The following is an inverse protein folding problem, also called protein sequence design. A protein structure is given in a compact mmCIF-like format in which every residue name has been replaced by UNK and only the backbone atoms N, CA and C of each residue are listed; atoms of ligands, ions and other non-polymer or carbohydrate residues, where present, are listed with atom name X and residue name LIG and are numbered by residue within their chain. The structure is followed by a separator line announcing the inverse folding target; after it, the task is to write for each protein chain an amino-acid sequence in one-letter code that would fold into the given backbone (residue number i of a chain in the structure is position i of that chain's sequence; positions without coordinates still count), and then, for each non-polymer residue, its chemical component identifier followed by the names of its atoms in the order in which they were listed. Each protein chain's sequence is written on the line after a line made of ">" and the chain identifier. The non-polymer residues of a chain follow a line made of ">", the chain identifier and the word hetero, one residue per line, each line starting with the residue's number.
data_IF_586186092853
#
_entry.id   IF_586186092853
#
_cell.length_a   1.000
_cell.length_b   1.000
_cell.length_c   1.000
_cell.angle_alpha   90.00
_cell.angle_beta   90.00
_cell.angle_gamma   90.00
#
_symmetry.space_group_name_H-M   'P 1'
#
loop_
_entity.id
_entity.type
_entity.pdbx_description
1 polymer ?
#
# COMPACT_ATOMS: atom_id res chain seq x y z
N UNK A 1 9.66 -22.06 -1.07
CA UNK A 1 10.11 -21.08 0.09
C UNK A 1 9.54 -19.78 0.52
N UNK A 2 9.02 -19.24 1.58
CA UNK A 2 8.11 -18.40 2.20
C UNK A 2 9.36 -17.10 2.01
N UNK A 3 9.76 -16.00 1.26
CA UNK A 3 10.51 -15.04 1.04
C UNK A 3 10.70 -14.12 2.17
N UNK A 4 11.50 -14.16 2.98
CA UNK A 4 11.32 -13.47 4.70
C UNK A 4 11.26 -11.95 4.18
N UNK A 5 11.47 -11.80 3.59
CA UNK A 5 11.66 -9.82 3.01
C UNK A 5 9.55 -9.36 3.03
N UNK A 6 9.28 -10.63 2.94
CA UNK A 6 7.57 -10.48 2.69
C UNK A 6 6.59 -10.51 4.07
N UNK A 7 6.28 -9.08 4.25
CA UNK A 7 5.79 -9.11 5.87
C UNK A 7 4.38 -8.70 6.02
N UNK A 8 3.52 -8.93 4.45
CA UNK A 8 2.02 -8.73 4.74
C UNK A 8 1.33 -8.61 3.34
N UNK A 9 0.64 -8.67 2.80
CA UNK A 9 0.03 -8.51 1.62
C UNK A 9 -1.03 -7.66 1.90
N UNK A 10 -1.19 -6.48 0.64
CA UNK A 10 -2.27 -5.36 0.22
C UNK A 10 -3.18 -5.96 -0.99
N UNK A 11 -4.12 -5.85 -1.14
CA UNK A 11 -5.36 -6.38 -2.23
C UNK A 11 -6.26 -4.95 -2.40
N UNK A 12 -6.91 -4.47 -3.49
CA UNK A 12 -7.59 -3.65 -4.05
C UNK A 12 -8.51 -3.90 -4.91
N UNK A 13 -9.85 -3.44 -4.98
CA UNK A 13 -10.78 -3.83 -5.90
C UNK A 13 -10.33 -4.10 -7.31
N UNK A 14 -9.51 -3.39 -7.90
CA UNK A 14 -8.78 -3.33 -9.23
C UNK A 14 -7.50 -4.47 -9.37
N UNK A 15 -6.88 -4.96 -8.31
CA UNK A 15 -6.10 -6.11 -8.51
C UNK A 15 -7.13 -7.67 -8.36
N UNK A 16 -8.37 -7.01 -7.57
CA UNK A 16 -9.68 -8.20 -7.69
C UNK A 16 -9.74 -8.53 -8.47
N UNK A 17 -10.21 -7.41 -9.32
CA UNK A 17 -10.45 -7.77 -10.98
C UNK A 17 -9.95 -8.11 -11.48
N UNK A 18 -8.83 -7.83 -11.78
CA UNK A 18 -7.48 -8.76 -12.18
C UNK A 18 -6.90 -9.48 -12.35
N UNK A 19 -7.15 -10.70 -11.39
CA UNK A 19 -7.49 -11.82 -10.54
C UNK A 19 -8.80 -12.57 -11.20
N UNK A 20 -10.03 -11.78 -11.74
CA UNK A 20 -11.01 -12.51 -12.12
C UNK A 20 -11.92 -13.02 -11.50
N UNK A 21 -11.69 -12.95 -9.80
CA UNK A 21 -12.33 -12.70 -8.58
C UNK A 21 -13.95 -12.89 -8.59
N UNK A 22 -14.79 -13.66 -8.56
CA UNK A 22 -16.51 -13.50 -9.27
C UNK A 22 -17.17 -13.49 -7.52
N UNK A 23 -16.11 -14.62 -6.62
CA UNK A 23 -16.86 -13.61 -5.03
C UNK A 23 -15.91 -13.27 -3.90
N UNK A 24 -15.78 -12.01 -4.15
CA UNK A 24 -15.02 -11.52 -3.30
C UNK A 24 -15.02 -11.99 -1.81
N UNK A 25 -15.95 -11.89 -1.44
CA UNK A 25 -15.95 -12.53 0.50
C UNK A 25 -14.89 -13.79 0.35
N UNK A 26 -15.46 -14.95 -0.31
CA UNK A 26 -14.45 -16.50 -0.90
C UNK A 26 -12.96 -16.20 -0.67
N UNK A 27 -12.83 -15.46 -1.89
CA UNK A 27 -11.38 -15.11 -2.22
C UNK A 27 -10.59 -14.45 -0.89
N UNK A 28 -11.52 -13.34 0.08
CA UNK A 28 -10.81 -13.02 0.99
C UNK A 28 -10.50 -14.03 1.87
N UNK A 29 -11.65 -15.04 2.39
CA UNK A 29 -11.37 -15.89 3.03
C UNK A 29 -10.02 -17.07 3.27
N UNK A 30 -10.07 -16.80 1.73
CA UNK A 30 -9.06 -17.72 1.17
C UNK A 30 -7.44 -17.38 1.08
N UNK A 31 -7.28 -16.37 0.86
CA UNK A 31 -5.78 -15.18 0.96
C UNK A 31 -6.07 -14.92 2.09
N UNK A 32 -6.88 -14.77 2.70
CA UNK A 32 -6.48 -14.61 4.57
C UNK A 32 -5.43 -15.91 5.30
N UNK A 33 -6.03 -17.19 4.75
CA UNK A 33 -5.98 -18.24 5.30
C UNK A 33 -4.36 -18.57 4.48
N UNK A 34 -4.10 -18.40 2.85
CA UNK A 34 -3.02 -18.73 2.48
C UNK A 34 -1.58 -17.79 3.16
N UNK A 35 -2.09 -16.55 3.40
CA UNK A 35 -1.00 -15.71 4.07
C UNK A 35 -0.81 -15.92 5.89
N UNK A 36 -1.67 -16.48 6.29
CA UNK A 36 -1.83 -16.11 7.76
C UNK A 36 -0.42 -17.10 8.30
N UNK A 37 0.53 -16.50 9.06
CA UNK A 37 0.15 -15.10 10.15
C UNK A 37 -0.02 -13.67 9.75
N UNK A 38 0.93 -13.91 8.45
CA UNK A 38 1.03 -12.40 7.69
C UNK A 38 -0.06 -11.48 7.84
N UNK A 39 0.04 -10.31 7.96
CA UNK A 39 -1.03 -9.60 7.65
C UNK A 39 -1.46 -9.47 6.10
N UNK A 40 -3.13 -9.01 5.98
CA UNK A 40 -3.31 -8.79 4.86
C UNK A 40 -4.30 -7.56 4.80
N UNK A 41 -4.38 -6.80 3.83
CA UNK A 41 -5.48 -5.79 3.94
C UNK A 41 -6.00 -5.54 3.04
N UNK A 42 -7.79 -6.09 2.93
CA UNK A 42 -8.75 -5.83 2.31
C UNK A 42 -9.52 -4.86 2.07
N UNK A 43 -9.93 -4.59 1.07
CA UNK A 43 -10.69 -3.35 1.21
C UNK A 43 -12.04 -3.18 0.51
N UNK A 44 -13.10 -2.42 1.12
CA UNK A 44 -14.54 -2.11 1.29
C UNK A 44 -14.82 -1.51 -0.57
N UNK A 45 -15.86 -1.90 -0.98
CA UNK A 45 -16.11 -1.08 -2.16
C UNK A 45 -17.34 -0.35 -1.95
N UNK A 46 -18.17 -0.30 -1.19
CA UNK A 46 -19.60 0.72 -0.49
C UNK A 46 -18.98 2.16 -0.64
N UNK A 47 -19.73 3.24 -1.26
CA UNK A 47 -19.52 4.65 -0.97
C UNK A 47 -20.76 5.34 -0.63
N UNK A 48 -20.71 4.35 0.87
CA UNK A 48 -21.86 5.19 1.65
C UNK A 48 -21.75 4.67 3.23
N UNK A 49 -21.62 5.34 4.09
CA UNK A 49 -21.31 4.83 5.51
C UNK A 49 -22.19 3.44 5.96
N UNK A 50 -23.14 3.36 5.35
CA UNK A 50 -23.79 2.07 6.29
C UNK A 50 -23.05 1.04 5.28
N UNK A 51 -23.30 1.24 4.35
CA UNK A 51 -22.72 0.31 3.07
C UNK A 51 -20.70 -0.65 3.71
N UNK A 52 -20.17 1.11 4.03
CA UNK A 52 -18.70 0.23 4.23
C UNK A 52 -18.25 0.33 5.33
N UNK A 53 -19.58 0.22 6.66
CA UNK A 53 -19.10 -0.41 7.86
C UNK A 53 -20.11 -1.44 7.94
N UNK A 54 -20.47 -1.74 7.20
CA UNK A 54 -20.99 -3.67 7.02
C UNK A 54 -20.48 -4.03 6.34
N UNK A 55 -20.17 -3.86 4.99
CA UNK A 55 -18.53 -4.50 4.57
C UNK A 55 -17.34 -5.04 5.65
N UNK A 56 -16.70 -3.41 6.21
CA UNK A 56 -15.95 -3.83 7.45
C UNK A 56 -16.10 -4.69 8.16
N UNK A 57 -17.05 -5.00 8.84
CA UNK A 57 -17.59 -5.60 10.04
C UNK A 57 -17.35 -7.56 9.33
N UNK A 58 -17.80 -7.34 8.02
CA UNK A 58 -18.07 -8.96 7.50
C UNK A 58 -16.26 -8.81 7.01
N UNK A 59 -15.63 -8.25 6.39
CA UNK A 59 -13.93 -8.82 6.10
C UNK A 59 -13.31 -8.53 7.20
N UNK A 60 -13.53 -8.20 8.30
CA UNK A 60 -12.72 -8.17 9.78
C UNK A 60 -12.78 -9.55 10.37
N UNK A 61 -13.84 -9.76 10.20
CA UNK A 61 -14.06 -11.10 10.88
C UNK A 61 -13.64 -12.45 9.93
N UNK A 62 -12.86 -12.31 8.57
CA UNK A 62 -12.31 -13.45 7.64
C UNK A 62 -11.11 -13.93 8.79
N UNK A 63 -10.76 -13.05 8.92
CA UNK A 63 -9.35 -13.56 9.54
C UNK A 63 -8.72 -12.86 10.94
N UNK A 64 -7.91 -13.41 11.15
CA UNK A 64 -7.60 -12.49 12.65
C UNK A 64 -6.04 -12.02 12.15
N UNK A 65 -5.79 -11.99 10.79
CA UNK A 65 -4.66 -10.85 10.22
C UNK A 65 -4.82 -10.04 9.16
N UNK A 66 -6.58 -10.00 9.15
CA UNK A 66 -6.84 -8.84 8.70
C UNK A 66 -6.97 -7.28 9.59
N UNK A 67 -6.03 -6.19 8.39
CA UNK A 67 -6.47 -4.97 7.70
C UNK A 67 -7.69 -4.14 7.22
N UNK A 68 -8.84 -4.25 7.42
CA UNK A 68 -9.54 -3.58 6.70
C UNK A 68 -9.21 -1.90 6.14
N UNK A 69 -9.39 -2.29 4.74
CA UNK A 69 -8.83 -1.13 4.19
C UNK A 69 -10.17 0.04 3.80
N UNK A 70 -10.10 1.17 3.90
CA UNK A 70 -11.09 2.37 3.49
C UNK A 70 -11.01 3.34 3.27
N UNK A 71 -10.68 3.75 2.35
CA UNK A 71 -10.61 4.71 1.47
C UNK A 71 -10.81 6.36 2.19
N UNK A 72 -9.80 7.28 1.76
CA UNK A 72 -9.75 8.42 3.26
C UNK A 72 -10.97 9.24 2.95
N UNK A 73 -11.49 8.99 1.30
CA UNK A 73 -13.10 10.20 1.15
C UNK A 73 -13.99 8.88 0.40
N UNK A 74 -15.16 9.46 0.06
CA UNK A 74 -16.22 9.00 -0.56
C UNK A 74 -15.69 9.36 -1.69
N UNK A 75 -16.54 9.20 -3.01
CA UNK A 75 -16.53 9.49 -4.16
C UNK A 75 -17.01 10.98 -4.67
N UNK A 76 -17.75 11.34 -3.46
CA UNK A 76 -17.93 12.83 -3.83
C UNK A 76 -16.86 13.92 -2.56
N UNK A 77 -16.04 12.74 -2.59
CA UNK A 77 -14.64 13.90 -1.79
C UNK A 77 -15.04 14.63 -0.09
N UNK A 78 -16.44 13.96 0.19
CA UNK A 78 -16.53 13.73 1.49
C UNK A 78 -15.50 12.88 2.35
N UNK A 79 -14.98 13.27 3.23
CA UNK A 79 -14.28 12.32 4.42
C UNK A 79 -14.76 11.30 5.58
N UNK A 80 -14.41 9.75 5.09
CA UNK A 80 -14.82 9.07 5.85
C UNK A 80 -14.85 9.01 7.66
N UNK A 81 -14.95 10.11 7.72
CA UNK A 81 -14.85 10.15 9.56
C UNK A 81 -15.77 9.52 10.61
N UNK A 82 -17.03 9.47 9.60
CA UNK A 82 -17.81 8.88 10.30
C UNK A 82 -17.91 7.07 10.82
N UNK A 83 -17.57 6.61 9.49
CA UNK A 83 -17.35 5.45 9.14
C UNK A 83 -15.99 4.44 10.19
N UNK A 84 -14.58 5.79 10.02
CA UNK A 84 -13.65 5.34 10.96
C UNK A 84 -13.95 5.59 12.37
N UNK A 85 -14.61 6.45 12.82
CA UNK A 85 -15.26 6.30 14.08
C UNK A 85 -15.71 5.08 14.69
N UNK A 86 -16.38 4.55 13.90
CA UNK A 86 -17.61 3.67 14.63
C UNK A 86 -16.09 2.29 14.08
N UNK A 87 -15.20 2.11 13.01
CA UNK A 87 -14.64 0.89 13.22
C UNK A 87 -13.68 1.23 13.97
N UNK A 88 -12.92 2.23 14.48
CA UNK A 88 -12.37 2.44 15.46
C UNK A 88 -12.85 1.98 16.95
N UNK A 89 -13.75 2.50 17.62
CA UNK A 89 -14.70 2.30 18.57
C UNK A 89 -14.70 0.22 18.92
N UNK A 90 -14.79 -0.05 17.75
CA UNK A 90 -15.28 -1.24 17.76
C UNK A 90 -13.48 -2.24 17.41
N UNK A 91 -12.68 -1.92 17.61
CA UNK A 91 -11.02 -1.99 17.43
C UNK A 91 -10.90 -2.76 16.18
N UNK A 92 -11.67 -2.37 15.38
CA UNK A 92 -11.06 -3.34 13.64
C UNK A 92 -9.67 -2.78 13.75
N UNK A 93 -8.78 -4.01 12.98
CA UNK A 93 -7.91 -2.96 12.54
C UNK A 93 -7.85 -2.46 11.10
N UNK A 94 -7.35 -1.13 10.69
CA UNK A 94 -7.52 0.19 9.66
C UNK A 94 -6.20 0.10 8.84
N UNK A 95 -6.25 -0.31 7.24
CA UNK A 95 -5.55 0.58 6.81
C UNK A 95 -6.62 1.59 5.88
N UNK A 96 -6.41 2.72 6.27
CA UNK A 96 -6.59 4.43 5.32
C UNK A 96 -5.55 4.43 4.33
N UNK A 97 -6.61 4.18 2.96
CA UNK A 97 -6.10 4.62 1.62
C UNK A 97 -6.36 5.47 0.79
N UNK A 98 -5.46 5.70 0.32
CA UNK A 98 -5.78 6.70 -1.06
C UNK A 98 -5.46 8.01 -0.22
N UNK A 99 -4.51 8.35 0.78
CA UNK A 99 -3.92 9.90 1.31
C UNK A 99 -2.69 10.29 0.22
N UNK A 100 -2.80 11.53 -0.18
CA UNK A 100 -2.09 12.51 -0.77
C UNK A 100 -1.32 13.61 0.18
N UNK A 101 -1.50 13.83 1.32
CA UNK A 101 -1.52 14.85 2.03
C UNK A 101 -1.29 14.84 3.77
N UNK A 102 -0.51 15.48 4.11
CA UNK A 102 -0.75 16.01 5.91
C UNK A 102 -2.11 16.10 6.38
N UNK A 103 -2.48 17.09 5.21
CA UNK A 103 -3.74 17.96 6.03
C UNK A 103 -5.15 16.91 5.91
N UNK A 104 -4.71 15.69 4.69
CA UNK A 104 -5.94 14.57 4.85
C UNK A 104 -5.78 14.05 6.24
N UNK A 105 -4.58 13.58 7.15
CA UNK A 105 -4.14 13.10 8.12
C UNK A 105 -4.50 13.83 9.40
N UNK A 106 -4.29 15.38 9.50
CA UNK A 106 -4.75 16.15 10.42
C UNK A 106 -6.56 15.95 10.50
N UNK A 107 -7.23 15.63 9.71
CA UNK A 107 -8.75 15.60 9.57
C UNK A 107 -8.77 14.11 10.26
N UNK A 108 -8.13 13.06 10.39
CA UNK A 108 -8.77 11.78 10.82
C UNK A 108 -7.58 11.11 11.86
N UNK A 109 -6.57 11.91 12.02
CA UNK A 109 -5.60 11.48 13.48
C UNK A 109 -6.35 11.39 14.77
N UNK A 110 -7.32 12.22 15.47
CA UNK A 110 -8.12 12.82 16.28
C UNK A 110 -9.35 10.91 16.76
N UNK A 111 -8.90 10.57 15.60
CA UNK A 111 -9.97 9.32 15.51
C UNK A 111 -9.01 8.19 15.66
N UNK A 112 -8.20 8.38 14.75
CA UNK A 112 -7.46 6.82 14.84
C UNK A 112 -6.27 6.95 15.34
N UNK A 113 -5.33 7.64 16.38
CA UNK A 113 -4.05 7.52 16.78
C UNK A 113 -3.89 6.49 17.46
N UNK A 114 -5.12 5.73 18.25
CA UNK A 114 -5.00 5.06 19.35
C UNK A 114 -5.19 3.67 18.58
N UNK A 115 -5.59 4.03 17.41
CA UNK A 115 -6.16 1.98 17.11
C UNK A 115 -5.14 1.81 16.28
N UNK A 116 -5.18 0.39 16.23
CA UNK A 116 -4.05 -0.51 14.79
C UNK A 116 -4.42 -0.13 13.57
N UNK A 117 -3.98 1.02 13.25
CA UNK A 117 -4.17 2.08 12.01
C UNK A 117 -2.75 2.11 10.84
N UNK A 118 -2.61 1.65 9.79
CA UNK A 118 -1.54 1.72 8.77
C UNK A 118 -2.78 2.96 7.93
N UNK A 119 -1.30 4.01 7.92
CA UNK A 119 -1.97 5.13 6.47
C UNK A 119 -0.90 4.80 5.80
N UNK A 120 -1.85 4.55 4.22
CA UNK A 120 -1.27 4.13 3.46
C UNK A 120 -0.96 6.02 2.29
N UNK A 121 0.00 6.37 2.23
CA UNK A 121 0.34 7.03 1.69
C UNK A 121 0.78 6.97 -0.12
N UNK A 122 -0.36 7.72 -0.85
CA UNK A 122 -0.07 7.25 -2.41
C UNK A 122 1.09 7.78 -3.12
N UNK A 123 2.29 7.66 -2.69
CA UNK A 123 3.78 8.06 -2.64
C UNK A 123 4.02 8.12 -4.34
N UNK A 124 3.72 6.79 -5.02
CA UNK A 124 4.03 6.86 -6.36
C UNK A 124 3.04 7.91 -7.42
N UNK A 125 1.40 8.09 -6.94
CA UNK A 125 0.57 9.06 -7.33
C UNK A 125 1.06 10.00 -7.34
N UNK A 126 1.86 10.44 -6.16
CA UNK A 126 1.85 12.11 -5.92
C UNK A 126 3.50 12.36 -6.69
N UNK A 127 4.54 11.27 -6.85
CA UNK A 127 5.47 11.55 -7.98
C UNK A 127 4.78 11.56 -9.55
N UNK A 128 3.77 10.89 -9.85
CA UNK A 128 3.22 10.86 -11.27
C UNK A 128 2.64 12.18 -10.97
N UNK A 129 1.89 13.17 -10.31
CA UNK A 129 2.04 14.44 -10.38
C UNK A 129 3.09 15.59 -10.41
N UNK A 130 4.06 15.11 -10.57
CA UNK A 130 5.61 15.97 -10.13
C UNK A 130 5.84 16.21 -9.00
N UNK A 131 5.21 15.75 -8.25
CA UNK A 131 5.47 16.35 -6.38
C UNK A 131 6.12 15.50 -5.88
N UNK A 132 6.97 15.98 -5.02
CA UNK A 132 7.59 15.51 -3.97
C UNK A 132 7.13 14.53 -2.79
N UNK A 133 6.75 13.31 -2.64
CA UNK A 133 5.66 12.72 -1.86
C UNK A 133 6.81 12.52 -0.09
N UNK A 134 8.35 12.55 -0.52
CA UNK A 134 8.74 12.89 0.67
C UNK A 134 8.80 13.69 1.36
N UNK A 135 8.34 14.68 1.02
CA UNK A 135 8.42 16.10 2.20
C UNK A 135 6.91 16.01 3.03
N UNK A 136 5.79 15.24 2.31
CA UNK A 136 4.59 14.87 2.72
C UNK A 136 4.79 14.17 4.15
N UNK A 137 5.61 13.39 3.15
CA UNK A 137 5.70 11.95 4.61
C UNK A 137 6.40 12.01 5.46
N UNK A 138 7.22 13.10 5.74
CA UNK A 138 8.40 13.52 6.89
C UNK A 138 7.23 14.19 7.52
N UNK A 139 6.56 15.38 7.07
CA UNK A 139 5.06 16.23 7.86
C UNK A 139 4.36 15.05 8.56
N UNK A 140 4.09 14.27 7.70
CA UNK A 140 3.09 13.20 9.00
C UNK A 140 4.00 12.39 9.71
N UNK A 141 5.16 12.05 9.03
CA UNK A 141 6.19 10.78 10.15
C UNK A 141 6.07 12.08 11.57
N UNK A 142 6.36 13.45 11.36
CA UNK A 142 6.55 14.40 12.58
C UNK A 142 5.18 14.51 13.31
N UNK A 143 4.17 14.53 12.82
CA UNK A 143 2.65 15.01 12.82
C UNK A 143 2.55 13.44 13.95
N UNK A 144 2.67 12.31 13.72
CA UNK A 144 2.73 11.00 14.11
C UNK A 144 3.37 11.23 15.48
N UNK A 145 4.56 11.30 15.52
CA UNK A 145 5.47 11.71 16.48
C UNK A 145 5.35 12.04 17.71
N UNK A 146 4.93 14.16 16.88
CA UNK A 146 4.26 14.94 18.12
C UNK A 146 2.77 14.51 18.76
N UNK A 147 2.35 13.79 18.28
CA UNK A 147 0.87 13.33 18.38
C UNK A 147 0.73 12.04 19.49
N UNK A 148 2.11 11.42 19.56
CA UNK A 148 2.12 9.85 20.29
C UNK A 148 1.16 8.96 19.45
N UNK A 149 1.21 8.99 17.94
CA UNK A 149 0.04 8.01 17.30
C UNK A 149 0.78 6.52 17.06
N UNK A 150 -0.14 5.95 17.43
CA UNK A 150 0.06 4.39 17.37
C UNK A 150 0.30 3.92 15.48
N UNK A 151 -0.16 4.54 15.21
CA UNK A 151 -0.43 4.65 13.70
C UNK A 151 0.87 4.40 12.46
N UNK A 152 0.92 3.43 11.56
CA UNK A 152 1.86 3.09 10.99
C UNK A 152 2.25 3.69 9.49
N UNK A 153 3.24 4.31 9.16
CA UNK A 153 3.05 4.53 7.93
C UNK A 153 3.52 3.85 6.66
N UNK A 154 2.46 3.92 5.65
CA UNK A 154 3.05 3.04 4.39
C UNK A 154 2.66 3.64 3.59
N UNK A 155 4.12 3.42 2.48
CA UNK A 155 4.67 4.10 1.14
C UNK A 155 3.64 3.19 0.26
N UNK A 156 2.88 3.59 -0.60
CA UNK A 156 2.08 3.05 -1.32
C UNK A 156 2.00 3.44 -3.04
N UNK A 157 1.44 2.72 -3.62
CA UNK A 157 1.53 3.30 -4.92
C UNK A 157 3.54 3.30 -5.70
N UNK A 158 3.92 2.30 -5.30
CA UNK A 158 5.25 2.32 -5.86
C UNK A 158 5.23 2.10 -7.04
N UNK A 159 6.75 2.69 -8.20
CA UNK A 159 7.14 2.86 -9.05
C UNK A 159 8.11 2.22 -9.76
N UNK A 160 9.26 1.98 -8.45
CA UNK A 160 10.42 2.07 -9.04
C UNK A 160 11.11 1.05 -7.09
N UNK A 161 12.51 0.36 -7.66
CA UNK A 161 13.05 -0.41 -6.70
C UNK A 161 13.82 1.29 -5.69
N UNK A 162 13.93 2.14 -6.47
CA UNK A 162 14.78 3.25 -5.51
C UNK A 162 13.37 4.21 -4.82
N UNK A 163 12.87 4.01 -4.65
CA UNK A 163 11.18 4.01 -3.94
C UNK A 163 11.54 3.39 -2.25
N UNK A 164 12.32 2.71 -2.12
CA UNK A 164 12.67 1.98 -0.78
C UNK A 164 13.35 2.60 -0.18
N UNK A 165 14.42 3.29 -0.99
CA UNK A 165 15.59 4.38 -0.15
C UNK A 165 14.86 5.65 0.01
N UNK A 166 13.96 6.01 -0.67
CA UNK A 166 13.07 6.89 -0.36
C UNK A 166 11.63 6.80 0.98
N UNK A 167 11.19 5.86 0.98
CA UNK A 167 10.68 5.66 2.32
C UNK A 167 11.46 5.17 3.46
N UNK A 168 12.19 4.90 3.39
CA UNK A 168 13.29 4.67 4.34
C UNK A 168 13.76 6.01 5.11
N UNK A 169 14.52 6.83 3.95
CA UNK A 169 14.53 8.44 4.36
C UNK A 169 13.47 9.34 4.95
N UNK A 170 12.31 9.03 4.54
CA UNK A 170 11.00 9.73 5.23
C UNK A 170 10.69 9.12 6.23
N UNK A 171 11.06 8.05 7.38
CA UNK A 171 10.56 7.28 8.18
C UNK A 171 9.02 6.46 8.04
N UNK A 172 9.50 5.73 7.12
CA UNK A 172 8.10 4.91 6.45
C UNK A 172 8.44 3.58 6.90
N UNK A 173 7.36 3.26 8.04
CA UNK A 173 7.06 1.66 8.50
C UNK A 173 7.04 0.75 7.78
N UNK A 174 6.50 0.28 6.33
CA UNK A 174 5.90 -0.67 5.72
C UNK A 174 5.99 0.49 4.14
N UNK A 175 6.32 -0.49 3.25
CA UNK A 175 6.24 -0.11 1.92
C UNK A 175 5.83 -1.52 0.89
N UNK A 176 4.45 -1.45 0.52
CA UNK A 176 3.78 -1.99 -0.70
C UNK A 176 4.16 -2.31 -2.29
N UNK A 177 4.96 -2.63 -2.45
CA UNK A 177 4.99 -3.32 -4.37
C UNK A 177 4.34 -4.32 -4.63
N UNK A 178 4.63 -3.97 -6.15
CA UNK A 178 3.86 -4.69 -7.27
C UNK A 178 4.58 -6.07 -7.31
N UNK A 179 4.24 -7.37 -7.94
CA UNK A 179 5.25 -8.76 -7.87
C UNK A 179 6.27 -8.16 -8.87
N UNK A 180 6.28 -7.43 -9.71
CA UNK A 180 6.80 -6.76 -11.02
C UNK A 180 8.42 -5.85 -10.28
N UNK A 181 7.85 -5.19 -9.64
CA UNK A 181 9.15 -4.57 -8.89
C UNK A 181 9.66 -5.06 -7.62
N UNK A 182 8.93 -5.92 -7.07
CA UNK A 182 9.58 -7.17 -6.16
C UNK A 182 10.62 -8.20 -6.91
N UNK A 183 10.44 -8.12 -8.16
CA UNK A 183 11.15 -9.27 -8.86
C UNK A 183 12.55 -8.75 -8.81
N UNK A 184 12.31 -7.63 -9.29
CA UNK A 184 13.61 -6.17 -9.33
C UNK A 184 14.69 -6.40 -7.91
N UNK A 185 14.29 -6.52 -7.03
CA UNK A 185 14.74 -6.61 -6.16
C UNK A 185 15.94 -7.34 -6.50
N UNK A 186 16.43 -8.16 -7.10
CA UNK A 186 17.93 -8.64 -7.37
C UNK A 186 18.65 -7.82 -8.18
N UNK A 187 18.27 -6.28 -8.47
CA UNK A 187 19.41 -5.35 -9.01
C UNK A 187 19.76 -4.62 -8.09
N UNK A 188 19.15 -4.60 -6.80
CA UNK A 188 19.30 -3.76 -5.69
C UNK A 188 20.93 -3.75 -5.30
N UNK A 189 21.66 -2.75 -5.45
CA UNK A 189 22.58 -2.19 -4.87
C UNK A 189 23.67 -3.15 -5.64
N UNK A 190 23.03 -3.21 -6.85
CA UNK A 190 24.40 -4.31 -8.27
C UNK A 190 25.60 -3.38 -8.08
N UNK A 191 26.38 -3.69 -8.55
CA UNK A 191 27.77 -2.81 -8.94
C UNK A 191 27.73 -2.25 -10.10
N UNK A 192 27.68 -0.83 -10.16
CA UNK A 192 27.51 -0.16 -11.76
C UNK A 192 28.48 -0.83 -12.78
N UNK A 193 29.67 -1.15 -12.88
CA UNK A 193 30.24 -1.81 -13.92
C UNK A 193 29.56 -2.93 -14.43
N UNK A 194 29.53 -3.83 -13.54
CA UNK A 194 28.65 -5.22 -14.22
C UNK A 194 27.39 -4.95 -14.66
N UNK A 195 26.45 -3.50 -13.89
CA UNK A 195 25.25 -3.70 -14.47
C UNK A 195 25.28 -2.89 -15.94
N UNK A 196 26.47 -2.29 -15.99
CA UNK A 196 26.16 -1.77 -17.16
C UNK A 196 26.79 -1.93 -18.04
N UNK A 197 27.58 -3.52 -18.39
CA UNK A 197 27.83 -4.57 -19.17
C UNK A 197 27.16 -5.35 -19.05
N UNK A 198 26.06 -5.97 -18.08
CA UNK A 198 24.93 -6.63 -18.70
C UNK A 198 23.95 -6.16 -19.77
N UNK A 199 23.95 -4.39 -19.36
CA UNK A 199 23.11 -3.49 -20.26
C UNK A 199 23.72 -3.71 -21.28
N UNK A 200 25.21 -3.70 -21.96
CA UNK A 200 25.32 -3.61 -23.32
C UNK A 200 25.17 -5.18 -23.74
N UNK A 201 25.38 -6.07 -23.48
CA UNK A 201 25.35 -7.54 -23.48
C UNK A 201 24.24 -7.79 -23.80
N UNK A 202 22.80 -7.03 -23.25
CA UNK A 202 21.20 -7.39 -23.98
C UNK A 202 20.90 -6.56 -24.99
N UNK A 203 21.51 -5.13 -25.24
CA UNK A 203 21.73 -4.51 -26.05
C UNK A 203 21.86 -5.22 -27.94
N UNK A 204 23.01 -5.78 -27.16
CA UNK A 204 24.05 -6.68 -28.58
C UNK A 204 22.86 -7.71 -28.89
N UNK A 205 22.54 -8.96 -27.63
CA UNK A 205 21.67 -9.80 -27.98
C UNK A 205 20.26 -9.48 -28.86
N UNK A 206 19.95 -8.03 -28.34
CA UNK A 206 18.71 -8.03 -28.66
C UNK A 206 18.69 -7.56 -30.42
N UNK A 207 19.69 -6.82 -30.44
CA UNK A 207 20.00 -6.20 -31.86
C UNK A 207 20.29 -7.98 -32.81
N UNK A 208 21.34 -8.88 -32.30
CA UNK A 208 21.28 -10.06 -33.14
C UNK A 208 19.77 -10.86 -33.51
N UNK A 209 19.27 -11.08 -32.52
CA UNK A 209 17.88 -11.70 -32.57
C UNK A 209 16.76 -10.56 -33.76
N UNK A 210 17.09 -9.52 -33.31
CA UNK A 210 16.23 -8.56 -34.65
C UNK A 210 16.64 -8.80 -36.04
N UNK A 211 18.23 -9.09 -36.12
CA UNK A 211 18.65 -9.21 -37.35
C UNK A 211 18.18 -7.77 -38.07
N UNK A 212 19.05 -7.17 -37.32
CA UNK A 212 19.00 -5.00 -38.20
C UNK A 212 20.23 -5.66 -39.08
N UNK A 213 19.94 -4.99 -40.36
CA UNK A 213 21.11 -4.26 -41.15
C UNK A 213 21.57 -3.21 -41.08
N UNK A 214 22.67 -2.70 -41.18
CA UNK A 214 22.84 -0.96 -41.35
C UNK A 214 23.86 -1.04 -42.76
#
# INVERSE_FOLDING_TARGET
>A
KSNNLIKGFTYNPSLMSKLRVKNYLKACKEFSKKVSPKPISLEVFADDPTGMIKQAEIISKVGKNIYVKIPITYTNGKYTTEVLKVLASKNIKLNITAIFSVKQIVKILPIVKNSKCILSIFAGRIHDMGNDATEEIIKISNLLKKKRSNCKILWASTRQIYDIMMAIKCGCHIITMSPEIFLKLNTFKKNWKSYSLETVKTFYQDAKKSKFKI
#
